data_IF_439942853456
#
_entry.id   IF_439942853456
#
_cell.length_a   1.000
_cell.length_b   1.000
_cell.length_c   1.000
_cell.angle_alpha   90.00
_cell.angle_beta   90.00
_cell.angle_gamma   90.00
#
_symmetry.space_group_name_H-M   'P 1'
#
loop_
_entity.id
_entity.type
_entity.pdbx_description
1 polymer ?
#
# COMPACT_ATOMS: atom_id res chain seq x y z
N UNK A 1 -33.56 -19.61 -46.95
CA UNK A 1 -32.47 -18.56 -47.83
C UNK A 1 -32.46 -17.03 -46.52
N UNK A 2 -31.22 -16.46 -46.46
CA UNK A 2 -30.98 -15.00 -46.04
C UNK A 2 -30.90 -14.62 -44.90
N UNK A 3 -29.62 -15.04 -44.22
CA UNK A 3 -29.16 -14.59 -42.83
C UNK A 3 -28.89 -13.30 -42.95
N UNK A 4 -29.55 -12.33 -41.94
CA UNK A 4 -29.16 -10.73 -41.64
C UNK A 4 -28.28 -10.54 -39.87
N UNK A 5 -26.99 -10.46 -40.47
CA UNK A 5 -26.00 -9.80 -39.72
C UNK A 5 -26.75 -8.42 -38.35
N UNK A 6 -26.69 -8.21 -37.30
CA UNK A 6 -27.08 -7.79 -36.32
C UNK A 6 -25.04 -7.00 -35.96
N UNK A 7 -25.17 -5.81 -36.09
CA UNK A 7 -24.26 -4.77 -36.13
C UNK A 7 -24.25 -4.21 -35.03
N UNK A 8 -22.99 -3.89 -33.97
CA UNK A 8 -23.02 -3.17 -32.94
C UNK A 8 -22.85 -2.48 -32.86
N UNK A 9 -23.15 -0.92 -32.67
CA UNK A 9 -22.96 0.42 -32.26
C UNK A 9 -22.12 0.79 -31.32
N UNK A 10 -20.97 1.08 -31.10
CA UNK A 10 -20.04 1.81 -30.08
C UNK A 10 -20.23 3.28 -29.83
N UNK A 11 -21.06 3.48 -28.97
CA UNK A 11 -21.35 4.79 -28.62
C UNK A 11 -20.38 5.47 -27.42
N UNK A 12 -19.60 6.20 -27.71
CA UNK A 12 -18.48 7.42 -27.17
C UNK A 12 -19.42 8.36 -26.16
N UNK A 13 -19.48 8.56 -25.21
CA UNK A 13 -19.53 9.33 -24.23
C UNK A 13 -18.31 10.21 -24.00
N UNK A 14 -18.40 11.49 -24.29
CA UNK A 14 -17.49 12.39 -24.51
C UNK A 14 -18.02 13.98 -23.71
N UNK A 15 -18.17 14.42 -23.06
CA UNK A 15 -18.47 15.58 -22.92
C UNK A 15 -19.07 16.00 -21.21
N UNK A 16 -18.15 16.55 -20.42
CA UNK A 16 -18.26 17.31 -19.44
C UNK A 16 -18.77 18.42 -20.10
N UNK A 17 -19.68 19.67 -19.58
CA UNK A 17 -19.29 21.20 -20.13
C UNK A 17 -18.42 21.96 -18.48
N UNK A 18 -17.71 22.76 -18.59
CA UNK A 18 -17.26 24.10 -18.12
C UNK A 18 -17.97 25.31 -17.66
N UNK A 19 -18.59 25.16 -16.23
CA UNK A 19 -19.34 26.20 -15.90
C UNK A 19 -17.88 27.30 -15.74
N UNK A 20 -18.39 28.73 -16.45
CA UNK A 20 -18.06 29.62 -16.28
C UNK A 20 -18.71 30.48 -14.62
N UNK A 21 -17.48 31.53 -13.90
CA UNK A 21 -17.69 32.47 -13.27
C UNK A 21 -17.27 33.72 -12.91
N UNK A 22 -17.83 34.77 -13.20
CA UNK A 22 -17.33 36.03 -13.48
C UNK A 22 -16.64 36.60 -12.34
N UNK A 23 -15.80 37.67 -13.00
CA UNK A 23 -14.63 38.37 -11.76
C UNK A 23 -15.13 39.65 -11.46
N UNK A 24 -15.24 40.06 -9.96
CA UNK A 24 -15.39 41.20 -9.69
C UNK A 24 -14.24 41.51 -9.05
N UNK A 25 -13.90 42.86 -8.69
CA UNK A 25 -12.73 43.23 -8.66
C UNK A 25 -12.62 44.21 -6.94
N UNK A 26 -11.38 44.12 -6.33
CA UNK A 26 -10.48 45.04 -5.82
C UNK A 26 -9.34 45.16 -4.95
N UNK A 27 -8.36 45.88 -4.85
CA UNK A 27 -7.99 46.34 -4.33
C UNK A 27 -6.20 46.15 -3.92
N UNK A 28 -5.43 46.78 -3.37
CA UNK A 28 -3.75 47.35 -3.18
C UNK A 28 -3.40 46.46 -1.51
N UNK A 29 -1.99 46.33 -2.22
CA UNK A 29 -0.72 47.06 -1.05
C UNK A 29 0.02 46.01 -0.92
N UNK A 30 1.46 46.57 -1.06
CA UNK A 30 3.09 46.74 -0.98
C UNK A 30 3.68 45.29 -0.92
N UNK A 31 5.12 45.54 -1.36
CA UNK A 31 6.27 44.18 -1.69
C UNK A 31 6.89 44.05 -0.14
N UNK A 32 7.57 43.37 -0.15
CA UNK A 32 9.07 42.98 -0.29
C UNK A 32 10.30 42.44 -1.52
N UNK A 33 11.31 42.57 -1.21
CA UNK A 33 12.10 41.78 -2.61
C UNK A 33 13.19 40.71 -2.31
N UNK A 34 13.73 40.16 -3.69
CA UNK A 34 14.74 39.79 -4.22
C UNK A 34 14.83 38.04 -3.34
N UNK A 35 16.12 37.43 -4.21
CA UNK A 35 16.86 37.40 -5.78
C UNK A 35 16.76 36.38 -6.26
N UNK A 36 17.00 36.36 -7.61
CA UNK A 36 18.24 35.94 -8.76
C UNK A 36 18.16 34.53 -8.97
N UNK A 37 17.46 34.12 -10.36
CA UNK A 37 17.98 32.95 -11.17
C UNK A 37 18.70 32.74 -11.88
N UNK A 38 19.90 33.00 -11.84
CA UNK A 38 20.33 33.04 -12.91
C UNK A 38 20.66 31.80 -13.84
N UNK A 39 20.77 32.14 -15.14
CA UNK A 39 21.69 31.09 -16.22
C UNK A 39 20.68 29.76 -16.73
N UNK A 40 20.48 30.25 -18.04
CA UNK A 40 19.81 28.53 -19.10
C UNK A 40 19.18 29.22 -20.05
N UNK A 41 20.54 30.25 -20.85
CA UNK A 41 20.11 30.91 -22.22
C UNK A 41 19.76 29.97 -23.65
N UNK A 42 18.37 29.85 -24.06
CA UNK A 42 18.28 29.40 -25.41
C UNK A 42 18.52 30.01 -26.59
N UNK A 43 20.12 29.66 -27.32
CA UNK A 43 20.64 30.45 -28.28
C UNK A 43 19.08 30.22 -29.92
N UNK A 44 18.89 31.39 -29.99
CA UNK A 44 18.50 31.10 -31.57
C UNK A 44 19.10 31.30 -32.28
N UNK A 45 19.58 30.13 -32.85
CA UNK A 45 20.32 30.10 -34.20
C UNK A 45 19.56 31.30 -35.17
N UNK A 46 20.94 31.88 -36.08
CA UNK A 46 20.61 33.04 -36.93
C UNK A 46 20.15 32.23 -38.39
N UNK A 47 18.67 32.79 -38.85
CA UNK A 47 18.33 32.49 -39.80
C UNK A 47 19.08 33.05 -41.17
N UNK A 48 20.13 32.09 -41.78
CA UNK A 48 20.83 32.51 -43.29
C UNK A 48 19.53 33.41 -44.02
N UNK A 49 19.36 34.59 -44.23
CA UNK A 49 19.41 35.22 -45.72
C UNK A 49 19.72 35.24 -46.34
N UNK A 50 18.88 34.59 -47.65
CA UNK A 50 19.67 34.05 -49.13
C UNK A 50 19.10 34.67 -49.78
N UNK A 51 19.41 36.04 -50.75
CA UNK A 51 18.98 36.68 -51.48
C UNK A 51 18.91 35.87 -52.69
N UNK A 52 18.04 35.99 -53.65
CA UNK A 52 17.44 36.22 -55.00
C UNK A 52 16.53 36.53 -55.77
N UNK A 53 15.89 37.79 -56.16
CA UNK A 53 15.57 38.21 -57.58
C UNK A 53 14.49 39.64 -57.18
N UNK A 54 15.50 40.65 -57.64
CA UNK A 54 14.71 41.70 -57.76
C UNK A 54 14.10 41.66 -59.38
N UNK A 55 13.31 42.22 -59.48
CA UNK A 55 12.77 42.55 -60.78
C UNK A 55 11.54 43.83 -60.24
N UNK A 56 11.90 44.79 -60.35
CA UNK A 56 11.12 46.12 -60.33
C UNK A 56 10.09 46.38 -61.52
N UNK A 57 8.70 47.12 -60.56
CA UNK A 57 8.03 47.62 -61.18
C UNK A 57 6.66 48.54 -60.16
N UNK A 58 7.12 49.74 -60.21
CA UNK A 58 6.30 50.37 -59.19
C UNK A 58 4.99 50.25 -60.22
N UNK A 59 4.02 50.20 -59.11
CA UNK A 59 2.47 50.51 -59.70
C UNK A 59 1.87 50.75 -58.53
N UNK A 60 1.20 51.78 -58.15
CA UNK A 60 0.07 52.36 -57.24
C UNK A 60 -1.27 51.92 -57.71
N UNK A 61 -1.36 51.03 -57.37
CA UNK A 61 -3.10 50.73 -57.50
C UNK A 61 -3.27 50.25 -55.97
N UNK A 62 -4.54 51.17 -55.36
CA UNK A 62 -5.61 50.57 -54.79
C UNK A 62 -5.78 49.22 -55.07
N UNK A 63 -5.37 47.75 -53.62
CA UNK A 63 -5.56 46.71 -54.24
C UNK A 63 -6.08 46.38 -52.38
N UNK A 64 -7.67 45.99 -52.46
CA UNK A 64 -8.65 45.19 -51.57
C UNK A 64 -7.23 44.11 -50.40
N UNK A 65 -7.69 44.35 -49.45
CA UNK A 65 -7.37 43.37 -48.66
C UNK A 65 -7.37 42.05 -48.99
N UNK A 66 -7.13 41.28 -49.87
CA UNK A 66 -7.35 39.51 -50.27
C UNK A 66 -7.07 38.95 -49.24
N UNK A 67 -8.17 38.56 -47.70
CA UNK A 67 -7.76 37.80 -47.19
C UNK A 67 -7.40 36.53 -48.06
N UNK A 68 -6.45 36.09 -47.97
CA UNK A 68 -5.39 34.84 -48.84
C UNK A 68 -6.22 33.82 -48.08
N UNK A 69 -7.34 33.06 -48.53
CA UNK A 69 -7.53 31.75 -47.66
C UNK A 69 -6.43 30.30 -47.94
N UNK A 70 -4.96 30.80 -48.20
CA UNK A 70 -4.40 29.71 -48.32
C UNK A 70 -4.16 29.33 -46.78
N UNK A 71 -3.99 28.23 -46.38
CA UNK A 71 -3.32 27.70 -44.59
C UNK A 71 -1.69 28.79 -44.21
N UNK A 72 -2.00 28.63 -43.54
CA UNK A 72 -0.74 29.14 -43.33
C UNK A 72 0.31 28.17 -43.50
N UNK A 73 1.60 28.20 -43.72
CA UNK A 73 2.79 27.38 -44.11
C UNK A 73 3.34 27.38 -43.13
N UNK A 74 2.73 26.71 -41.70
CA UNK A 74 3.40 26.06 -40.45
C UNK A 74 3.61 24.85 -40.52
N UNK A 75 5.06 24.18 -39.61
CA UNK A 75 5.18 22.77 -39.74
C UNK A 75 3.76 22.02 -38.97
N UNK A 76 3.77 22.90 -38.27
CA UNK A 76 2.37 22.15 -37.64
C UNK A 76 1.15 21.94 -38.47
N UNK A 77 0.54 23.17 -39.42
CA UNK A 77 -0.76 23.15 -40.16
C UNK A 77 -0.57 22.38 -41.42
N UNK A 78 0.67 21.96 -41.96
CA UNK A 78 0.89 21.02 -42.97
C UNK A 78 1.56 19.60 -42.55
N UNK A 79 1.11 19.47 -41.41
CA UNK A 79 1.55 18.52 -40.48
C UNK A 79 3.23 17.43 -41.13
N UNK A 80 3.89 18.94 -40.89
CA UNK A 80 5.27 18.20 -41.36
C UNK A 80 6.34 19.03 -40.05
N UNK A 81 5.72 18.43 -38.78
CA UNK A 81 5.96 18.13 -37.66
C UNK A 81 7.52 17.45 -37.76
N UNK A 82 8.76 17.70 -36.91
CA UNK A 82 9.47 16.36 -36.62
C UNK A 82 8.89 15.60 -35.94
N UNK A 83 9.16 14.58 -36.57
CA UNK A 83 8.81 12.97 -36.32
C UNK A 83 10.09 12.22 -36.31
N UNK A 84 9.74 11.13 -35.15
CA UNK A 84 10.72 10.31 -35.45
C UNK A 84 10.31 8.53 -35.25
N UNK A 85 10.18 8.16 -36.57
CA UNK A 85 9.70 7.14 -37.08
C UNK A 85 10.18 5.65 -36.79
N UNK A 86 10.59 5.33 -35.60
CA UNK A 86 11.20 3.52 -35.32
C UNK A 86 10.87 2.75 -36.57
N UNK A 87 11.60 2.64 -37.17
CA UNK A 87 11.93 1.23 -38.01
C UNK A 87 12.37 0.03 -37.49
N UNK A 88 11.54 -0.82 -36.49
CA UNK A 88 12.11 -2.20 -36.29
C UNK A 88 12.43 -3.16 -36.99
N UNK A 89 14.07 -3.13 -37.26
CA UNK A 89 14.88 -3.82 -37.71
C UNK A 89 15.36 -4.78 -36.83
N UNK A 90 15.75 -6.33 -37.53
CA UNK A 90 16.10 -7.19 -36.51
C UNK A 90 16.58 -6.89 -35.69
N UNK A 91 18.20 -6.48 -36.14
CA UNK A 91 19.01 -5.78 -35.63
C UNK A 91 18.87 -5.06 -34.27
N UNK A 92 17.70 -3.92 -34.65
CA UNK A 92 17.35 -3.09 -32.83
C UNK A 92 16.67 -3.78 -32.40
N UNK A 93 15.71 -4.69 -32.92
CA UNK A 93 15.03 -5.56 -31.81
C UNK A 93 15.75 -6.05 -31.06
N UNK A 94 16.89 -6.88 -31.28
CA UNK A 94 17.55 -7.65 -30.48
C UNK A 94 17.97 -6.95 -29.44
N UNK A 95 18.86 -5.97 -30.29
CA UNK A 95 19.95 -5.07 -29.36
C UNK A 95 18.76 -4.52 -28.10
N UNK A 96 17.74 -4.32 -28.58
CA UNK A 96 16.93 -3.62 -27.60
C UNK A 96 16.21 -4.66 -26.57
N UNK A 97 16.16 -5.66 -27.24
CA UNK A 97 15.66 -7.38 -26.19
C UNK A 97 16.62 -7.84 -25.32
N UNK A 98 17.83 -7.73 -26.15
CA UNK A 98 19.37 -8.15 -25.11
C UNK A 98 19.44 -7.40 -23.80
N UNK A 99 18.98 -6.14 -24.26
CA UNK A 99 19.51 -4.94 -23.05
C UNK A 99 18.00 -4.93 -22.31
N UNK A 100 17.20 -4.96 -22.67
CA UNK A 100 16.26 -5.78 -21.09
C UNK A 100 15.89 -6.82 -20.74
N UNK A 101 16.93 -7.85 -21.23
CA UNK A 101 17.03 -8.68 -20.31
C UNK A 101 17.90 -8.71 -19.88
N UNK A 102 19.22 -8.26 -20.10
CA UNK A 102 20.22 -7.62 -19.02
C UNK A 102 19.64 -7.17 -18.18
N UNK A 103 19.29 -6.02 -18.27
CA UNK A 103 18.55 -5.53 -16.85
C UNK A 103 17.70 -6.03 -16.28
N UNK A 104 16.85 -7.11 -16.48
CA UNK A 104 15.43 -7.54 -15.47
C UNK A 104 16.12 -8.97 -15.01
N UNK A 105 17.40 -9.28 -15.39
CA UNK A 105 18.19 -10.11 -14.93
C UNK A 105 19.18 -9.90 -14.12
N UNK A 106 19.71 -8.55 -14.15
CA UNK A 106 20.20 -7.71 -12.95
C UNK A 106 18.94 -7.64 -12.05
N UNK A 107 18.54 -7.04 -11.86
CA UNK A 107 17.53 -6.39 -11.01
C UNK A 107 16.63 -7.36 -10.71
N UNK A 108 16.15 -8.57 -11.12
CA UNK A 108 15.62 -9.80 -10.28
C UNK A 108 16.84 -10.55 -9.73
N UNK A 109 18.12 -10.62 -9.68
CA UNK A 109 18.91 -11.64 -8.73
C UNK A 109 19.09 -10.73 -8.29
N UNK A 110 19.01 -9.56 -7.79
CA UNK A 110 19.62 -8.30 -6.73
C UNK A 110 18.41 -8.43 -5.86
N UNK A 111 16.74 -8.33 -6.22
CA UNK A 111 16.01 -8.27 -5.34
C UNK A 111 15.61 -9.71 -4.70
N UNK A 112 16.06 -11.01 -5.49
CA UNK A 112 15.73 -12.25 -4.72
C UNK A 112 17.35 -12.26 -3.52
N UNK A 113 18.42 -11.55 -3.64
CA UNK A 113 19.65 -11.99 -2.44
C UNK A 113 19.23 -10.86 -1.85
N UNK A 114 18.09 -9.53 -1.66
CA UNK A 114 17.85 -8.74 -0.83
C UNK A 114 16.50 -9.30 0.24
N UNK A 115 15.55 -9.96 -0.95
CA UNK A 115 14.24 -10.77 -0.26
C UNK A 115 14.76 -12.03 0.47
N UNK A 116 16.05 -12.76 0.09
CA UNK A 116 16.33 -13.88 1.11
C UNK A 116 17.55 -13.66 2.33
N UNK A 117 17.97 -12.47 2.03
CA UNK A 117 18.66 -12.25 3.67
C UNK A 117 17.21 -11.76 5.08
N UNK A 118 16.15 -11.91 4.75
CA UNK A 118 14.83 -10.88 5.78
C UNK A 118 15.01 -12.56 6.67
N UNK A 119 14.68 -12.44 8.04
CA UNK A 119 14.77 -13.11 8.75
C UNK A 119 13.26 -13.15 9.36
N UNK A 120 12.69 -13.77 9.28
CA UNK A 120 10.75 -13.88 9.61
C UNK A 120 10.50 -14.90 10.64
N UNK A 121 9.85 -14.80 11.50
CA UNK A 121 8.90 -16.05 12.28
C UNK A 121 7.66 -15.36 12.77
N UNK A 122 6.87 -16.25 12.45
CA UNK A 122 5.58 -16.34 12.24
C UNK A 122 5.19 -17.09 12.83
N UNK A 123 3.76 -17.19 14.47
CA UNK A 123 3.49 -18.06 14.94
C UNK A 123 2.11 -17.88 15.20
N UNK A 124 0.84 -18.90 14.72
CA UNK A 124 -0.28 -18.86 15.25
C UNK A 124 -0.55 -18.70 15.98
N UNK A 125 -1.46 -18.28 16.92
CA UNK A 125 -2.01 -18.02 18.47
C UNK A 125 -3.30 -18.54 18.48
N UNK A 126 -4.19 -18.43 17.79
CA UNK A 126 -5.45 -18.57 17.51
C UNK A 126 -6.26 -19.38 18.15
N UNK A 127 -5.69 -21.02 18.68
CA UNK A 127 -5.83 -21.99 19.21
C UNK A 127 -5.53 -22.33 20.54
N UNK A 128 -4.51 -20.84 21.29
CA UNK A 128 -3.72 -21.22 22.61
C UNK A 128 -5.05 -21.05 23.46
N UNK A 129 -5.90 -20.67 23.58
CA UNK A 129 -7.12 -20.65 24.42
C UNK A 129 -7.30 -22.39 24.39
N UNK A 130 -7.44 -23.27 23.67
CA UNK A 130 -8.07 -24.43 23.66
C UNK A 130 -7.22 -25.26 23.20
N UNK A 131 -6.28 -25.45 23.02
CA UNK A 131 -4.91 -26.21 22.78
C UNK A 131 -3.74 -26.52 23.55
N UNK A 132 -3.77 -24.86 24.17
CA UNK A 132 -2.70 -25.22 25.43
C UNK A 132 -3.03 -25.46 26.55
N UNK A 133 -1.73 -26.09 27.61
CA UNK A 133 -2.16 -26.02 28.69
C UNK A 133 -1.71 -24.91 29.89
N UNK A 134 -2.69 -25.18 30.88
CA UNK A 134 -2.90 -24.42 32.14
C UNK A 134 -1.13 -24.29 32.94
N UNK A 135 -0.96 -25.33 32.65
CA UNK A 135 0.58 -25.94 34.31
C UNK A 135 1.77 -25.80 33.68
N UNK A 136 1.53 -26.19 32.25
CA UNK A 136 3.23 -26.37 31.58
C UNK A 136 3.30 -25.78 30.15
N UNK A 137 4.54 -25.35 29.50
CA UNK A 137 4.87 -25.03 28.06
C UNK A 137 4.25 -26.48 27.53
N UNK A 138 3.66 -26.46 26.72
CA UNK A 138 3.65 -27.28 25.22
C UNK A 138 4.31 -26.95 24.04
N UNK A 139 4.83 -28.26 23.78
CA UNK A 139 5.29 -27.61 21.75
C UNK A 139 3.89 -26.96 20.82
N UNK A 140 4.14 -25.83 20.41
CA UNK A 140 3.12 -25.80 18.99
C UNK A 140 3.08 -26.45 17.99
N UNK A 141 2.02 -26.82 17.15
CA UNK A 141 2.17 -28.19 16.35
C UNK A 141 2.68 -27.47 14.95
N UNK A 142 3.61 -28.06 14.29
CA UNK A 142 4.37 -27.11 13.11
C UNK A 142 3.55 -27.05 11.98
N UNK A 143 2.26 -26.97 12.10
CA UNK A 143 1.34 -26.09 10.86
C UNK A 143 0.54 -24.69 11.72
N UNK A 144 1.23 -24.68 12.80
CA UNK A 144 1.03 -23.40 13.40
C UNK A 144 2.17 -21.98 13.46
N UNK A 145 3.43 -22.73 13.08
CA UNK A 145 4.54 -22.09 13.13
C UNK A 145 5.54 -22.27 11.69
N UNK A 146 5.60 -20.38 11.18
CA UNK A 146 6.12 -21.17 10.19
C UNK A 146 7.11 -19.40 10.27
N UNK A 147 8.56 -20.47 10.04
CA UNK A 147 9.63 -19.33 10.13
C UNK A 147 11.05 -19.31 9.07
N UNK A 148 11.54 -18.44 8.77
CA UNK A 148 12.94 -18.61 7.73
C UNK A 148 13.80 -17.73 8.19
N UNK A 149 14.87 -18.25 8.05
CA UNK A 149 16.62 -17.72 8.50
C UNK A 149 17.58 -17.77 7.50
N UNK A 150 18.12 -16.48 6.92
CA UNK A 150 18.58 -17.16 5.86
C UNK A 150 20.07 -17.82 6.13
N UNK A 151 20.68 -17.51 7.72
CA UNK A 151 21.72 -18.15 8.00
C UNK A 151 21.61 -19.53 8.55
N UNK A 152 20.60 -20.50 8.18
CA UNK A 152 20.48 -21.37 7.80
C UNK A 152 20.96 -22.50 6.60
N UNK A 153 21.70 -23.21 6.74
CA UNK A 153 22.41 -23.81 5.50
C UNK A 153 21.05 -25.14 5.31
N UNK A 154 20.20 -25.81 6.04
CA UNK A 154 19.80 -26.38 5.42
C UNK A 154 18.37 -26.03 5.44
N UNK A 155 17.59 -26.21 4.41
CA UNK A 155 16.14 -25.19 4.27
C UNK A 155 15.27 -26.26 4.71
N UNK A 156 15.53 -27.32 4.72
CA UNK A 156 14.53 -28.35 5.20
C UNK A 156 14.11 -28.67 6.75
N UNK A 157 14.88 -28.17 7.68
CA UNK A 157 15.03 -28.50 8.89
C UNK A 157 14.11 -27.42 9.57
N UNK A 158 13.57 -26.28 9.15
CA UNK A 158 12.96 -24.94 9.96
C UNK A 158 12.44 -24.72 10.50
N UNK A 159 12.25 -25.87 11.41
CA UNK A 159 11.35 -25.60 12.43
C UNK A 159 11.79 -25.01 14.22
N UNK A 160 11.50 -23.94 13.77
CA UNK A 160 11.68 -23.30 14.90
C UNK A 160 10.97 -24.01 16.33
N UNK A 161 11.50 -24.24 17.29
CA UNK A 161 11.24 -24.71 18.19
C UNK A 161 10.09 -23.41 18.82
N UNK A 162 9.06 -23.64 19.40
CA UNK A 162 7.83 -22.50 20.14
C UNK A 162 7.02 -23.36 20.83
N UNK A 163 7.13 -23.18 21.42
CA UNK A 163 5.80 -23.47 23.14
C UNK A 163 5.36 -22.53 23.12
N UNK A 164 3.67 -23.18 23.87
CA UNK A 164 2.85 -21.59 24.35
C UNK A 164 2.65 -22.61 25.54
N UNK A 165 1.88 -21.85 26.62
CA UNK A 165 0.82 -21.64 27.90
C UNK A 165 0.24 -21.08 28.02
N UNK A 166 -1.14 -21.17 28.32
CA UNK A 166 -2.34 -20.35 28.54
C UNK A 166 -2.64 -20.21 29.80
N UNK A 167 -2.77 -18.91 30.15
CA UNK A 167 -3.04 -18.22 31.77
C UNK A 167 -4.29 -17.88 31.81
N UNK A 168 -5.35 -18.33 32.20
CA UNK A 168 -6.76 -17.83 32.57
C UNK A 168 -6.64 -16.84 33.12
N UNK A 169 -7.46 -15.52 33.00
CA UNK A 169 -7.76 -14.67 33.91
C UNK A 169 -9.01 -14.63 34.89
N UNK A 170 -9.00 -15.01 35.91
CA UNK A 170 -9.89 -15.38 36.67
C UNK A 170 -10.46 -14.12 37.24
N UNK A 171 -10.29 -12.86 36.72
CA UNK A 171 -11.08 -11.59 36.80
C UNK A 171 -12.24 -11.35 35.74
N UNK A 172 -11.69 -12.24 34.59
CA UNK A 172 -12.20 -11.58 33.49
C UNK A 172 -13.96 -12.39 33.83
N UNK A 173 -14.96 -11.14 33.31
CA UNK A 173 -16.24 -11.32 32.91
C UNK A 173 -16.50 -12.02 32.02
N UNK A 174 -17.34 -13.53 32.57
CA UNK A 174 -17.70 -14.07 31.55
C UNK A 174 -18.59 -13.81 30.79
N UNK A 175 -18.52 -13.77 29.57
CA UNK A 175 -19.39 -12.98 28.09
C UNK A 175 -20.64 -14.40 27.82
N UNK A 176 -20.41 -15.61 28.51
CA UNK A 176 -21.29 -16.49 27.88
C UNK A 176 -21.49 -17.07 26.61
N UNK A 177 -20.42 -16.47 25.91
CA UNK A 177 -20.11 -17.03 24.60
C UNK A 177 -18.81 -18.20 24.48
N UNK A 178 -19.00 -18.94 23.64
CA UNK A 178 -17.93 -20.24 24.08
C UNK A 178 -16.63 -20.14 23.13
N UNK A 179 -16.63 -19.09 22.68
CA UNK A 179 -15.45 -18.04 21.81
C UNK A 179 -14.76 -17.14 22.89
N UNK A 180 -15.35 -16.85 23.87
CA UNK A 180 -14.64 -15.50 24.43
C UNK A 180 -13.38 -15.90 24.93
N UNK A 181 -12.35 -14.99 24.81
CA UNK A 181 -10.99 -14.87 24.89
C UNK A 181 -10.47 -14.24 26.18
N UNK A 182 -10.59 -14.69 27.02
CA UNK A 182 -9.98 -13.75 28.66
C UNK A 182 -8.65 -14.72 29.57
N UNK A 183 -7.63 -14.47 28.64
CA UNK A 183 -6.78 -14.89 29.27
C UNK A 183 -5.32 -14.39 28.73
N UNK A 184 -3.81 -14.93 28.83
CA UNK A 184 -2.99 -14.65 28.07
C UNK A 184 -2.19 -16.08 27.98
N UNK A 185 -1.92 -15.62 26.38
CA UNK A 185 -1.06 -16.97 25.62
C UNK A 185 0.61 -16.48 25.67
N UNK A 186 1.29 -17.42 26.23
CA UNK A 186 2.38 -16.78 26.88
C UNK A 186 3.18 -18.19 25.60
N UNK A 187 4.09 -17.29 24.52
CA UNK A 187 4.66 -17.87 23.66
C UNK A 187 6.17 -18.13 23.94
N UNK A 188 6.59 -19.30 23.70
CA UNK A 188 8.16 -19.39 23.70
C UNK A 188 8.64 -19.51 22.10
N UNK A 189 9.67 -19.09 22.21
CA UNK A 189 10.24 -19.65 21.14
C UNK A 189 12.02 -19.59 20.98
N UNK A 190 12.72 -20.31 20.23
CA UNK A 190 14.33 -20.46 20.45
C UNK A 190 14.55 -19.57 19.41
N UNK A 191 15.30 -18.76 19.03
CA UNK A 191 15.92 -18.00 17.68
C UNK A 191 17.41 -18.61 17.83
N UNK A 192 17.69 -19.77 17.00
CA UNK A 192 18.83 -19.90 16.39
C UNK A 192 20.32 -18.89 16.00
N UNK A 193 19.80 -18.23 15.45
CA UNK A 193 20.56 -17.01 15.00
C UNK A 193 20.25 -15.69 15.46
N UNK A 194 21.38 -15.07 15.12
CA UNK A 194 21.25 -13.12 15.86
C UNK A 194 20.17 -13.46 14.59
N UNK A 195 19.44 -12.48 14.85
CA UNK A 195 18.67 -11.23 14.12
C UNK A 195 18.79 -10.14 14.40
N UNK A 196 19.71 -9.20 13.19
CA UNK A 196 20.00 -7.41 13.28
C UNK A 196 19.08 -6.77 13.65
N UNK A 197 19.13 -6.16 13.90
CA UNK A 197 18.11 -4.67 14.02
C UNK A 197 18.52 -4.08 12.41
N UNK A 198 17.18 -3.45 12.48
CA UNK A 198 15.91 -2.72 13.30
C UNK A 198 14.91 -4.07 13.33
N UNK A 199 14.39 -4.64 13.96
CA UNK A 199 13.26 -5.49 14.29
C UNK A 199 11.94 -5.06 14.35
N UNK A 200 10.72 -5.67 13.79
CA UNK A 200 9.49 -5.26 13.44
C UNK A 200 8.49 -6.26 14.25
N UNK A 201 8.31 -5.77 15.25
CA UNK A 201 6.70 -7.05 15.89
C UNK A 201 5.16 -6.26 15.23
N UNK A 202 4.83 -7.17 14.98
CA UNK A 202 3.50 -7.41 13.83
C UNK A 202 2.66 -8.36 14.60
N UNK A 203 1.42 -8.35 14.37
CA UNK A 203 0.15 -8.87 14.45
C UNK A 203 -0.37 -9.60 12.52
N UNK A 204 -0.32 -10.76 12.36
CA UNK A 204 -1.04 -10.93 11.12
C UNK A 204 -2.28 -11.62 11.18
N UNK A 205 -2.98 -11.24 10.58
CA UNK A 205 -4.34 -11.58 10.35
C UNK A 205 -4.93 -12.75 8.83
N UNK A 206 -5.03 -13.64 9.07
CA UNK A 206 -5.26 -14.03 7.90
C UNK A 206 -7.55 -14.36 8.04
N UNK A 207 -7.93 -14.31 6.55
CA UNK A 207 -9.48 -14.54 6.57
C UNK A 207 -10.43 -13.34 7.51
N UNK A 208 -9.38 -12.54 7.34
CA UNK A 208 -10.54 -11.28 7.44
C UNK A 208 -10.70 -10.14 6.38
N UNK A 209 -11.73 -10.04 6.34
CA UNK A 209 -12.22 -9.03 4.98
C UNK A 209 -12.33 -7.90 5.23
N UNK A 210 -11.26 -6.68 5.73
CA UNK A 210 -11.47 -5.24 5.78
C UNK A 210 -11.87 -4.74 4.90
N UNK A 211 -11.53 -5.24 3.41
CA UNK A 211 -11.72 -4.84 1.93
C UNK A 211 -12.87 -4.88 1.26
N UNK A 212 -14.27 -4.99 2.40
CA UNK A 212 -15.07 -5.60 2.01
C UNK A 212 -15.88 -4.33 1.63
N UNK A 213 -16.40 -3.45 0.42
CA UNK A 213 -16.72 -2.29 0.29
C UNK A 213 -18.10 -1.32 1.40
N UNK A 214 -18.69 -2.04 1.56
CA UNK A 214 -19.35 -1.36 3.29
C UNK A 214 -18.52 -1.26 3.96
N UNK A 215 -17.10 -2.60 4.86
CA UNK A 215 -16.41 -2.20 5.85
C UNK A 215 -15.51 -0.86 5.53
N UNK A 216 -15.05 -1.01 4.59
CA UNK A 216 -13.96 0.21 3.66
C UNK A 216 -14.44 1.22 3.86
N UNK A 217 -15.33 2.00 3.57
CA UNK A 217 -15.93 3.04 3.38
C UNK A 217 -17.32 3.54 4.94
N UNK A 218 -16.81 2.83 6.00
CA UNK A 218 -17.55 2.89 6.88
C UNK A 218 -16.73 3.51 8.51
N UNK A 219 -16.31 4.69 8.13
CA UNK A 219 -15.98 5.81 9.24
C UNK A 219 -16.55 7.15 8.76
N UNK A 220 -16.08 7.80 9.27
CA UNK A 220 -16.24 9.51 9.00
C UNK A 220 -15.37 10.23 9.41
N UNK A 221 -14.40 10.76 8.19
CA UNK A 221 -13.39 11.69 7.95
C UNK A 221 -13.43 12.98 9.52
N UNK A 222 -14.90 13.92 9.24
CA UNK A 222 -14.97 15.12 10.17
C UNK A 222 -14.03 14.04 11.49
N UNK A 223 -14.88 13.44 12.03
CA UNK A 223 -14.90 12.65 13.45
C UNK A 223 -13.25 12.60 13.63
N UNK A 224 -12.60 11.98 12.50
CA UNK A 224 -11.01 11.55 12.61
C UNK A 224 -10.29 13.05 12.72
N UNK A 225 -10.78 14.10 11.83
CA UNK A 225 -10.31 15.25 11.99
C UNK A 225 -10.63 16.14 13.36
N UNK A 226 -10.73 15.66 13.86
CA UNK A 226 -11.42 16.11 15.22
C UNK A 226 -12.65 17.33 15.01
N UNK A 227 -13.38 17.26 13.66
CA UNK A 227 -14.33 18.56 14.08
C UNK A 227 -15.83 17.92 14.86
N UNK A 228 -16.03 19.19 15.51
CA UNK A 228 -17.31 18.46 15.94
C UNK A 228 -18.92 18.37 14.95
N UNK A 229 -19.11 16.85 15.02
CA UNK A 229 -20.04 16.27 14.10
C UNK A 229 -21.44 15.90 14.87
N UNK A 230 -22.43 16.16 13.82
CA UNK A 230 -23.85 15.91 14.52
C UNK A 230 -24.33 14.35 14.27
N UNK A 231 -24.96 13.27 14.46
CA UNK A 231 -26.00 12.44 14.65
C UNK A 231 -25.85 12.21 12.87
N UNK A 232 -26.62 13.37 12.85
CA UNK A 232 -27.41 13.39 11.14
C UNK A 232 -26.67 13.39 10.04
N UNK A 233 -24.98 14.49 10.31
CA UNK A 233 -23.98 14.42 9.49
C UNK A 233 -23.58 12.82 9.35
N UNK A 234 -22.89 12.76 10.29
CA UNK A 234 -22.14 11.50 10.58
C UNK A 234 -23.05 10.03 10.06
N UNK A 235 -24.21 10.16 10.07
CA UNK A 235 -25.19 9.23 9.09
C UNK A 235 -25.98 9.09 7.46
N UNK A 236 -25.92 10.81 7.15
CA UNK A 236 -25.83 11.24 5.94
C UNK A 236 -24.75 11.50 5.17
N UNK A 237 -23.93 11.41 5.19
CA UNK A 237 -22.49 12.12 4.85
C UNK A 237 -22.16 11.19 3.04
N UNK A 238 -22.14 11.89 1.93
CA UNK A 238 -22.29 11.09 0.87
C UNK A 238 -20.86 10.59 0.52
N UNK A 239 -20.93 9.46 0.16
CA UNK A 239 -20.00 8.75 -0.23
C UNK A 239 -19.24 7.96 1.73
N UNK A 240 -18.30 8.34 2.22
CA UNK A 240 -18.08 7.81 3.62
C UNK A 240 -18.79 7.79 4.50
N UNK A 241 -19.55 6.84 4.99
CA UNK A 241 -20.64 7.30 6.17
C UNK A 241 -20.31 6.30 7.04
N UNK A 242 -21.15 6.48 8.65
CA UNK A 242 -21.13 5.32 9.44
C UNK A 242 -22.56 4.99 9.40
N UNK A 243 -22.98 4.47 8.01
CA UNK A 243 -24.33 4.05 8.13
C UNK A 243 -24.92 3.04 8.89
N UNK A 244 -24.36 1.98 9.77
CA UNK A 244 -24.65 1.06 10.59
C UNK A 244 -24.32 1.60 11.93
N UNK A 245 -23.26 2.11 12.18
CA UNK A 245 -23.03 2.19 13.84
C UNK A 245 -22.87 3.83 13.74
N UNK A 246 -23.77 4.96 13.72
CA UNK A 246 -23.69 6.00 13.55
C UNK A 246 -23.98 6.63 15.83
N UNK A 247 -25.22 5.76 15.93
CA UNK A 247 -25.90 6.06 17.03
C UNK A 247 -25.71 4.80 18.23
N UNK A 248 -25.40 5.04 18.77
CA UNK A 248 -25.81 3.71 20.32
C UNK A 248 -27.43 3.83 20.35
N UNK A 249 -27.82 2.28 20.28
CA UNK A 249 -29.01 1.95 20.62
C UNK A 249 -29.95 1.99 21.89
N UNK A 250 -29.15 2.04 23.28
CA UNK A 250 -29.39 2.02 24.42
C UNK A 250 -29.57 4.15 25.17
N UNK A 251 -28.18 4.37 24.72
CA UNK A 251 -28.01 5.93 25.31
C UNK A 251 -28.67 6.39 24.27
N UNK A 252 -28.55 6.90 22.93
CA UNK A 252 -29.14 7.16 21.77
C UNK A 252 -27.82 8.35 21.54
N UNK A 253 -26.99 8.17 21.95
CA UNK A 253 -25.42 9.21 21.62
C UNK A 253 -25.09 8.83 20.57
N UNK A 254 -23.81 9.99 20.14
CA UNK A 254 -23.53 9.67 19.16
C UNK A 254 -22.58 8.66 19.20
N UNK A 255 -21.54 7.66 17.95
CA UNK A 255 -20.86 6.58 18.64
C UNK A 255 -19.41 7.07 18.28
N UNK A 256 -18.65 7.64 19.12
CA UNK A 256 -17.74 8.29 18.51
C UNK A 256 -16.11 6.92 19.18
N UNK A 257 -14.95 6.59 18.18
CA UNK A 257 -15.30 6.68 17.16
C UNK A 257 -16.25 6.20 15.95
N UNK A 258 -17.36 6.31 14.93
CA UNK A 258 -18.39 5.92 14.27
C UNK A 258 -17.77 4.66 13.64
N UNK A 259 -18.91 4.00 12.72
CA UNK A 259 -18.31 3.04 12.30
C UNK A 259 -17.67 1.82 12.25
N UNK A 260 -17.98 0.88 11.51
CA UNK A 260 -17.67 -0.64 11.27
C UNK A 260 -15.83 -0.84 11.46
N UNK A 261 -15.02 -0.44 11.00
CA UNK A 261 -13.58 -0.09 10.83
C UNK A 261 -13.59 -0.03 12.24
N UNK A 262 -13.71 1.03 13.36
CA UNK A 262 -13.57 1.52 14.58
C UNK A 262 -13.96 0.50 15.18
N UNK A 263 -15.22 0.07 15.05
CA UNK A 263 -16.02 -0.44 16.45
C UNK A 263 -14.71 -2.28 15.96
N UNK A 264 -14.78 -2.92 15.10
CA UNK A 264 -13.95 -4.14 14.96
C UNK A 264 -12.50 -3.89 15.21
N UNK A 265 -11.89 -2.85 15.97
CA UNK A 265 -10.68 -2.59 16.17
C UNK A 265 -9.61 -4.22 16.61
N UNK A 266 -8.95 -4.38 16.41
CA UNK A 266 -7.93 -5.49 17.09
C UNK A 266 -7.69 -5.41 18.24
N UNK A 267 -7.83 -6.09 19.51
CA UNK A 267 -7.33 -6.07 20.95
C UNK A 267 -6.38 -6.40 21.69
N UNK A 268 -6.30 -7.66 21.03
CA UNK A 268 -5.54 -8.52 21.55
C UNK A 268 -4.03 -7.28 22.37
N UNK A 269 -3.55 -7.57 23.25
CA UNK A 269 -2.27 -7.03 23.87
C UNK A 269 -1.79 -7.65 24.02
N UNK A 270 -0.21 -6.68 23.19
CA UNK A 270 1.42 -8.08 23.26
C UNK A 270 2.02 -7.13 24.38
N UNK A 271 2.90 -7.99 24.60
CA UNK A 271 4.12 -7.14 25.58
C UNK A 271 4.99 -6.08 25.14
N UNK A 272 5.18 -5.30 25.72
CA UNK A 272 6.56 -4.44 25.05
C UNK A 272 7.18 -4.69 24.46
N UNK A 273 7.52 -5.52 25.56
CA UNK A 273 9.07 -6.78 25.99
C UNK A 273 9.40 -7.76 25.32
N UNK A 274 10.30 -8.46 24.74
CA UNK A 274 10.73 -10.01 24.14
C UNK A 274 11.11 -10.20 25.85
N UNK A 275 11.06 -10.72 26.41
CA UNK A 275 11.67 -11.51 27.49
C UNK A 275 12.78 -12.82 27.47
N UNK A 276 14.04 -12.66 27.49
CA UNK A 276 14.78 -13.76 27.31
C UNK A 276 14.61 -14.67 29.10
N UNK A 277 14.09 -16.19 28.72
CA UNK A 277 14.09 -16.87 29.62
C UNK A 277 15.20 -17.12 30.30
N UNK A 278 16.59 -17.24 29.77
CA UNK A 278 17.73 -17.56 30.22
C UNK A 278 18.58 -16.47 31.09
N UNK A 279 18.23 -15.08 30.79
CA UNK A 279 19.16 -14.10 30.91
C UNK A 279 18.42 -12.50 30.60
N UNK A 280 17.48 -12.10 31.84
CA UNK A 280 16.76 -10.91 31.75
C UNK A 280 17.15 -9.84 31.41
N UNK A 281 18.86 -9.82 30.94
CA UNK A 281 19.78 -8.58 30.45
C UNK A 281 19.81 -8.72 29.28
N UNK A 282 19.38 -9.48 28.68
CA UNK A 282 19.03 -9.17 27.10
C UNK A 282 17.72 -9.55 26.44
N UNK A 283 16.77 -9.07 27.43
CA UNK A 283 15.38 -8.36 26.99
C UNK A 283 15.69 -7.71 25.95
N UNK A 284 14.78 -7.55 24.67
CA UNK A 284 14.64 -6.46 23.72
C UNK A 284 13.33 -6.12 23.95
N UNK A 285 13.23 -4.43 24.04
CA UNK A 285 12.53 -3.51 24.18
C UNK A 285 12.29 -3.27 22.55
N UNK A 286 10.76 -3.08 22.77
CA UNK A 286 9.98 -2.56 21.51
C UNK A 286 9.10 -1.36 22.19
N UNK A 287 8.98 -0.02 21.21
CA UNK A 287 8.67 1.28 21.18
C UNK A 287 7.04 1.30 20.30
N UNK A 288 6.40 1.23 21.04
CA UNK A 288 4.94 1.90 20.73
C UNK A 288 4.72 2.70 19.31
N UNK A 289 5.67 3.86 19.52
CA UNK A 289 5.43 5.05 19.02
C UNK A 289 6.48 4.94 17.80
N UNK A 290 6.10 6.12 17.07
CA UNK A 290 6.48 5.60 15.26
C UNK A 290 6.31 4.82 14.74
N UNK A 291 5.20 3.94 14.26
CA UNK A 291 4.70 3.12 14.37
C UNK A 291 3.72 3.02 13.17
N UNK A 292 2.92 4.60 13.05
CA UNK A 292 2.25 5.23 11.90
C UNK A 292 3.26 6.15 11.06
N UNK A 293 2.54 6.43 9.70
CA UNK A 293 2.64 7.22 8.79
C UNK A 293 2.87 8.57 9.37
N UNK A 294 4.02 9.62 9.50
CA UNK A 294 4.12 10.76 9.43
C UNK A 294 3.41 11.75 9.11
N UNK A 295 2.40 11.50 7.95
CA UNK A 295 1.23 12.24 7.46
C UNK A 295 0.21 11.98 8.62
N UNK A 296 0.30 11.06 9.35
CA UNK A 296 -1.30 10.67 9.99
C UNK A 296 -1.44 11.69 10.98
N UNK A 297 -0.72 12.36 11.62
CA UNK A 297 -0.83 13.82 12.26
C UNK A 297 -1.80 14.69 11.96
N UNK A 298 -1.75 15.15 10.41
CA UNK A 298 -2.10 15.81 9.62
C UNK A 298 -3.88 15.55 9.67
N UNK A 299 -4.33 13.93 9.82
CA UNK A 299 -5.48 13.58 9.47
C UNK A 299 -6.17 13.48 10.49
N UNK A 300 -5.43 12.52 11.57
CA UNK A 300 -6.23 12.45 13.21
C UNK A 300 -5.64 13.43 13.98
N UNK A 301 -6.71 14.02 14.24
CA UNK A 301 -7.15 15.04 15.67
C UNK A 301 -7.94 14.74 17.18
N UNK A 302 -7.39 15.48 18.09
CA UNK A 302 -8.00 15.02 19.40
C UNK A 302 -9.63 15.59 18.66
N UNK A 303 -10.52 15.05 19.57
CA UNK A 303 -12.11 15.15 19.04
C UNK A 303 -12.78 16.25 19.85
N UNK A 304 -13.51 17.30 19.37
CA UNK A 304 -14.09 18.74 19.75
C UNK A 304 -15.17 18.11 20.53
N UNK A 305 -15.98 16.83 20.00
CA UNK A 305 -16.84 16.97 21.18
C UNK A 305 -17.31 16.26 22.45
N UNK A 306 -18.21 16.39 23.24
CA UNK A 306 -18.57 16.62 24.48
C UNK A 306 -18.67 14.98 25.07
N UNK A 307 -17.66 14.58 25.80
CA UNK A 307 -17.84 12.90 26.58
C UNK A 307 -19.75 12.98 27.20
N UNK A 308 -20.55 13.66 27.15
CA UNK A 308 -21.96 13.48 27.61
C UNK A 308 -22.33 13.24 25.87
N UNK A 309 -22.03 13.41 24.67
CA UNK A 309 -23.04 13.79 24.09
C UNK A 309 -22.40 12.48 22.86
N UNK A 310 -21.91 11.71 23.26
CA UNK A 310 -20.95 10.43 23.06
C UNK A 310 -21.00 9.21 23.32
N UNK A 311 -21.17 8.19 22.92
CA UNK A 311 -20.42 6.59 23.27
C UNK A 311 -19.71 6.08 22.69
N UNK A 312 -18.84 4.62 23.38
CA UNK A 312 -17.77 4.15 22.24
C UNK A 312 -18.49 3.57 21.70
N UNK A 313 -18.08 2.56 20.65
CA UNK A 313 -18.31 1.52 19.57
C UNK A 313 -19.06 0.44 20.55
N UNK A 314 -19.88 -0.09 19.92
CA UNK A 314 -20.23 -1.49 20.86
C UNK A 314 -19.37 -2.34 21.10
N UNK A 315 -18.28 -3.00 20.70
CA UNK A 315 -17.49 -3.46 20.80
C UNK A 315 -16.37 -3.08 21.65
N UNK A 316 -16.26 -1.99 22.46
CA UNK A 316 -15.79 -1.05 23.22
C UNK A 316 -16.06 -1.54 24.44
N UNK A 317 -17.47 -1.64 24.74
CA UNK A 317 -17.98 -1.80 25.99
C UNK A 317 -17.22 -2.66 26.87
N UNK A 318 -16.75 -3.10 26.38
CA UNK A 318 -14.99 -3.74 27.39
C UNK A 318 -14.14 -2.87 28.36
N UNK A 319 -13.22 -2.15 27.18
CA UNK A 319 -12.81 -0.94 27.88
C UNK A 319 -13.80 0.41 28.19
N UNK A 320 -14.88 0.20 27.65
CA UNK A 320 -15.09 1.13 28.31
C UNK A 320 -17.12 0.94 29.44
N UNK A 321 -16.83 0.28 29.85
CA UNK A 321 -17.78 -0.14 30.73
C UNK A 321 -19.21 0.77 31.39
N UNK A 322 -18.55 1.82 31.79
CA UNK A 322 -19.23 3.28 32.28
C UNK A 322 -19.68 3.83 30.94
N UNK A 323 -19.53 3.33 29.59
CA UNK A 323 -19.05 4.60 28.76
C UNK A 323 -18.56 5.73 28.78
N UNK A 324 -18.13 7.01 27.96
CA UNK A 324 -16.86 8.40 28.40
C UNK A 324 -17.42 9.03 29.19
N UNK A 325 -16.44 9.69 29.73
CA UNK A 325 -16.37 10.60 30.83
C UNK A 325 -15.06 11.14 30.29
N UNK A 326 -15.13 12.75 30.96
CA UNK A 326 -13.99 13.79 30.93
C UNK A 326 -12.36 13.32 31.03
N UNK A 327 -12.18 12.19 31.06
CA UNK A 327 -10.88 11.83 31.18
C UNK A 327 -10.61 10.55 30.08
N UNK A 328 -11.49 9.50 30.18
CA UNK A 328 -11.43 8.06 29.70
C UNK A 328 -11.65 8.60 27.91
N UNK A 329 -11.89 9.69 27.11
CA UNK A 329 -12.23 9.52 26.15
C UNK A 329 -11.04 9.52 25.36
N UNK A 330 -10.52 8.52 24.33
CA UNK A 330 -9.63 8.52 23.48
C UNK A 330 -9.10 9.60 22.42
N UNK A 331 -7.88 9.65 22.74
CA UNK A 331 -7.16 10.83 21.91
C UNK A 331 -6.21 9.67 20.78
N UNK A 332 -7.09 10.04 19.96
CA UNK A 332 -6.82 9.19 18.45
C UNK A 332 -5.80 9.92 17.66
N UNK A 333 -5.64 11.05 18.11
CA UNK A 333 -4.16 11.92 17.84
C UNK A 333 -2.92 11.18 18.10
N UNK A 334 -2.48 10.68 19.25
CA UNK A 334 -1.54 9.83 19.72
C UNK A 334 -2.25 8.14 19.69
N UNK A 335 -3.00 7.89 19.36
CA UNK A 335 -3.02 6.81 19.43
C UNK A 335 -2.72 5.58 18.28
N UNK A 336 -1.46 5.35 18.14
CA UNK A 336 -1.11 4.93 17.03
C UNK A 336 -1.46 3.48 16.47
N UNK A 337 -1.46 2.72 17.32
CA UNK A 337 -2.40 1.49 17.11
C UNK A 337 -3.27 1.68 16.31
N UNK A 338 -4.44 2.65 16.73
CA UNK A 338 -5.92 2.71 16.11
C UNK A 338 -5.74 3.52 14.62
N UNK A 339 -4.89 4.62 14.66
CA UNK A 339 -4.41 4.71 13.50
C UNK A 339 -4.12 3.92 12.33
N UNK A 340 -2.96 2.85 12.83
CA UNK A 340 -2.46 1.71 12.27
C UNK A 340 -3.85 0.81 11.73
N UNK A 341 -4.97 0.47 12.51
CA UNK A 341 -5.61 0.24 12.18
C UNK A 341 -6.63 0.31 11.47
N UNK A 342 -7.02 1.96 11.42
CA UNK A 342 -7.95 2.22 10.59
C UNK A 342 -7.70 2.67 8.66
N UNK A 343 -5.79 2.32 9.16
CA UNK A 343 -4.99 2.59 7.29
C UNK A 343 -5.59 0.56 6.84
N UNK A 344 -6.65 0.74 6.50
CA UNK A 344 -7.26 -0.55 5.86
C UNK A 344 -6.66 -1.18 4.71
N UNK A 345 -6.66 -2.47 4.98
CA UNK A 345 -5.75 -3.76 4.11
C UNK A 345 -6.01 -3.21 2.80
N UNK A 346 -5.70 -3.99 1.89
CA UNK A 346 -6.07 -4.17 0.85
C UNK A 346 -6.69 -5.60 0.38
N UNK A 347 -6.21 -6.61 1.27
CA UNK A 347 -6.01 -8.40 1.17
C UNK A 347 -6.72 -8.52 2.43
N UNK A 348 -7.02 -9.82 2.51
CA UNK A 348 -7.52 -10.29 3.45
C UNK A 348 -6.44 -10.94 4.39
N UNK A 349 -5.68 -10.69 3.71
CA UNK A 349 -4.34 -11.24 4.48
C UNK A 349 -3.30 -10.69 4.56
N UNK A 350 -3.37 -9.65 6.06
CA UNK A 350 -2.23 -8.72 6.35
C UNK A 350 -2.08 -8.98 7.38
N UNK A 351 -0.48 -7.96 7.61
CA UNK A 351 -0.33 -7.34 9.18
C UNK A 351 0.01 -6.04 9.59
N UNK A 352 0.01 -5.86 10.78
CA UNK A 352 -0.20 -4.76 11.34
C UNK A 352 1.15 -4.14 12.39
N UNK A 353 1.54 -3.45 12.26
CA UNK A 353 3.08 -2.67 13.37
C UNK A 353 2.18 -2.62 14.31
N UNK A 354 2.65 -3.34 15.52
CA UNK A 354 2.26 -3.24 17.17
C UNK A 354 3.84 -1.89 17.76
N UNK A 355 4.93 -3.04 17.35
CA UNK A 355 5.96 -2.82 18.08
C UNK A 355 7.30 -2.57 17.03
N UNK A 356 8.18 -1.28 17.43
CA UNK A 356 9.63 -1.51 16.41
C UNK A 356 10.84 -1.35 17.43
N UNK A 357 12.21 -1.83 17.15
CA UNK A 357 13.19 -1.91 18.24
C UNK A 357 14.02 -1.35 16.85
N UNK A 358 14.81 -0.21 17.09
CA UNK A 358 15.82 0.18 15.85
C UNK A 358 17.09 -0.02 16.02
N UNK A 359 17.37 -0.18 17.52
CA UNK A 359 19.21 -0.54 17.70
C UNK A 359 19.10 -1.99 18.64
N UNK A 360 18.02 -2.60 19.17
CA UNK A 360 18.14 -4.18 19.90
C UNK A 360 18.08 -4.82 18.42
N UNK A 361 19.66 -5.80 18.93
CA UNK A 361 19.09 -7.15 18.02
C UNK A 361 19.25 -8.45 19.06
N UNK A 362 17.97 -9.09 17.99
CA UNK A 362 17.97 -10.63 18.72
C UNK A 362 18.88 -11.41 18.64
N UNK A 363 19.36 -11.39 19.68
CA UNK A 363 20.91 -12.59 19.95
C UNK A 363 20.27 -14.57 19.62
N UNK A 364 20.87 -15.80 19.46
CA UNK A 364 20.29 -16.18 20.08
C UNK A 364 20.00 -16.78 21.74
N UNK A 365 18.26 -16.93 21.65
CA UNK A 365 18.57 -17.77 22.72
C UNK A 365 16.74 -17.97 22.94
N UNK A 366 16.24 -18.56 24.19
CA UNK A 366 14.99 -18.40 24.27
C UNK A 366 14.26 -17.17 24.25
N UNK A 367 12.76 -17.02 23.98
CA UNK A 367 12.26 -15.86 24.16
C UNK A 367 11.00 -15.69 24.12
N UNK A 368 10.20 -15.09 25.24
CA UNK A 368 9.08 -14.92 25.65
C UNK A 368 8.33 -13.68 25.28
N UNK A 369 7.44 -14.07 24.53
CA UNK A 369 5.73 -12.99 24.54
C UNK A 369 4.60 -13.13 25.00
N UNK A 370 4.26 -12.22 25.54
CA UNK A 370 2.53 -12.75 26.51
C UNK A 370 1.69 -11.98 25.94
N UNK A 371 0.77 -12.37 25.24
CA UNK A 371 -0.01 -11.75 24.83
C UNK A 371 -1.58 -12.34 25.12
N UNK A 372 -2.24 -10.60 25.76
CA UNK A 372 -3.65 -11.07 26.25
C UNK A 372 -4.51 -11.18 24.95
N UNK A 373 -5.27 -12.26 25.19
CA UNK A 373 -6.42 -12.74 23.71
C UNK A 373 -7.67 -11.72 24.35
N UNK A 374 -7.95 -10.98 23.53
CA UNK A 374 -9.66 -10.51 23.58
C UNK A 374 -10.51 -10.26 21.86
N UNK A 375 -9.33 -10.67 20.91
CA UNK A 375 -9.93 -10.28 19.77
C UNK A 375 -10.76 -11.85 19.09
N UNK A 376 -11.07 -12.42 19.20
CA UNK A 376 -11.69 -13.80 18.56
C UNK A 376 -12.45 -13.92 17.30
N UNK A 377 -11.29 -15.03 17.06
CA UNK A 377 -11.17 -15.23 15.22
C UNK A 377 -11.65 -16.07 15.23
N UNK A 378 -11.97 -17.42 15.93
CA UNK A 378 -12.61 -18.72 15.57
C UNK A 378 -13.71 -18.63 15.00
N UNK A 379 -14.74 -17.65 15.71
CA UNK A 379 -15.74 -17.73 15.03
C UNK A 379 -16.33 -17.14 13.27
N UNK A 380 -15.09 -16.88 12.83
CA UNK A 380 -15.21 -16.91 11.45
C UNK A 380 -14.53 -17.60 10.48
N UNK A 381 -13.43 -18.82 11.37
CA UNK A 381 -12.67 -19.61 11.10
C UNK A 381 -11.90 -18.62 10.10
N UNK A 382 -10.98 -17.46 11.10
CA UNK A 382 -10.04 -16.60 10.92
C UNK A 382 -8.89 -16.97 11.98
N UNK A 383 -8.01 -17.25 11.15
CA UNK A 383 -6.07 -16.97 12.02
C UNK A 383 -5.37 -15.49 12.39
N UNK A 384 -5.00 -15.46 13.91
CA UNK A 384 -4.22 -14.55 14.51
C UNK A 384 -2.83 -15.29 14.86
N UNK A 385 -1.57 -14.19 14.30
CA UNK A 385 -0.11 -14.44 14.46
C UNK A 385 0.41 -13.93 15.09
N UNK A 386 1.55 -13.92 15.55
CA UNK A 386 2.47 -12.87 16.08
C UNK A 386 3.75 -12.92 14.73
N UNK A 387 3.76 -11.68 14.77
CA UNK A 387 4.92 -11.17 13.67
C UNK A 387 5.99 -10.95 14.32
N UNK A 388 7.07 -11.67 14.02
CA UNK A 388 8.60 -11.08 14.02
C UNK A 388 9.09 -10.97 12.66
N UNK A 389 9.51 -9.71 12.36
CA UNK A 389 10.44 -9.53 11.16
C UNK A 389 11.78 -8.43 11.29
N UNK A 390 12.68 -9.08 10.40
CA UNK A 390 13.91 -8.05 10.20
C UNK A 390 13.65 -7.30 8.60
N UNK A 391 13.07 -6.22 8.52
CA UNK A 391 12.63 -5.45 7.38
C UNK A 391 14.08 -5.62 6.46
N UNK A 392 14.11 -5.53 5.31
CA UNK A 392 15.13 -4.72 4.07
C UNK A 392 14.54 -3.55 2.96
N UNK A 393 15.51 -3.40 2.63
CA UNK A 393 15.08 -2.56 1.75
C UNK A 393 14.04 -2.35 0.92
N UNK A 394 13.34 -3.79 0.70
CA UNK A 394 12.18 -3.96 -0.57
C UNK A 394 10.78 -4.69 0.58
N UNK A 395 11.31 -4.46 2.00
CA UNK A 395 10.10 -4.70 2.81
C UNK A 395 10.40 -5.92 3.57
N UNK A 396 9.73 -7.01 4.02
CA UNK A 396 9.70 -8.25 4.13
C UNK A 396 10.18 -9.00 3.19
N UNK A 397 9.99 -10.38 3.33
CA UNK A 397 10.61 -11.31 2.54
C UNK A 397 9.57 -11.75 1.79
N UNK A 398 9.92 -11.07 0.37
CA UNK A 398 9.18 -11.51 -0.91
C UNK A 398 9.82 -11.35 -2.24
N UNK A 399 9.70 -13.36 -2.32
CA UNK A 399 10.50 -13.52 -3.83
C UNK A 399 9.77 -13.14 -4.87
N UNK A 400 8.81 -12.63 -5.01
CA UNK A 400 7.42 -12.50 -5.96
C UNK A 400 8.66 -12.22 -6.94
N UNK A 401 8.41 -10.64 -6.77
CA UNK A 401 8.34 -9.68 -7.19
C UNK A 401 9.83 -10.12 -8.49
N UNK A 402 11.10 -10.40 -7.49
CA UNK A 402 12.47 -10.60 -8.20
C UNK A 402 12.23 -12.31 -9.18
N UNK A 403 10.97 -12.81 -8.51
CA UNK A 403 10.96 -13.73 -9.47
C UNK A 403 10.02 -13.35 -11.13
N UNK A 404 9.51 -12.48 -10.88
CA UNK A 404 8.99 -11.95 -12.30
C UNK A 404 10.06 -11.02 -13.26
N UNK A 405 11.06 -10.23 -12.53
CA UNK A 405 11.95 -10.21 -13.05
C UNK A 405 12.74 -10.66 -14.38
N UNK A 406 13.05 -12.16 -13.50
CA UNK A 406 13.37 -13.31 -13.83
C UNK A 406 12.88 -13.88 -14.94
N UNK A 407 11.71 -14.57 -14.85
CA UNK A 407 10.67 -14.83 -15.95
C UNK A 407 10.60 -13.93 -16.83
N UNK A 408 10.20 -12.54 -16.75
CA UNK A 408 10.56 -11.42 -17.90
C UNK A 408 11.17 -11.30 -18.57
N UNK A 409 12.99 -11.51 -17.71
CA UNK A 409 14.28 -11.35 -18.63
C UNK A 409 14.34 -12.93 -19.21
N UNK A 410 13.85 -13.63 -19.30
CA UNK A 410 13.81 -15.00 -19.73
C UNK A 410 12.77 -15.31 -21.11
N UNK A 411 11.69 -14.45 -21.25
CA UNK A 411 11.03 -14.28 -21.97
C UNK A 411 11.31 -13.11 -23.33
N UNK A 412 12.11 -12.17 -22.71
CA UNK A 412 12.80 -11.28 -23.72
C UNK A 412 14.32 -11.87 -24.22
N UNK A 413 14.86 -12.91 -23.33
CA UNK A 413 15.89 -13.63 -23.79
C UNK A 413 15.50 -14.77 -25.01
N UNK A 414 14.28 -15.74 -25.18
CA UNK A 414 13.37 -16.58 -25.77
C UNK A 414 13.20 -15.39 -27.14
N UNK A 415 12.64 -14.88 -26.81
CA UNK A 415 12.57 -13.50 -28.18
C UNK A 415 13.60 -13.40 -29.12
N UNK A 416 14.93 -12.82 -28.58
CA UNK A 416 15.81 -12.74 -29.32
C UNK A 416 16.49 -14.06 -30.09
N UNK A 417 16.68 -15.11 -29.06
CA UNK A 417 16.69 -16.28 -30.36
C UNK A 417 15.91 -16.65 -31.31
N UNK A 418 14.68 -16.35 -30.89
CA UNK A 418 13.28 -16.59 -32.16
C UNK A 418 13.91 -15.51 -33.26
N UNK A 419 14.00 -14.33 -32.81
CA UNK A 419 14.14 -13.46 -34.03
C UNK A 419 15.53 -13.68 -35.05
N UNK A 420 16.38 -14.20 -34.17
CA UNK A 420 17.79 -14.69 -34.49
C UNK A 420 17.68 -15.91 -35.39
N UNK A 421 17.10 -16.85 -35.28
CA UNK A 421 16.72 -18.48 -35.77
C UNK A 421 15.90 -17.48 -36.69
N UNK A 422 15.09 -17.11 -37.08
CA UNK A 422 13.63 -16.72 -37.83
C UNK A 422 14.86 -15.76 -38.89
N UNK A 423 15.75 -14.80 -38.36
CA UNK A 423 16.62 -14.20 -39.69
C UNK A 423 17.57 -15.22 -40.22
N UNK A 424 18.30 -16.43 -39.58
CA UNK A 424 18.77 -17.22 -40.02
C UNK A 424 18.14 -18.28 -41.02
N UNK A 425 17.41 -18.30 -41.01
CA UNK A 425 16.14 -19.66 -41.49
C UNK A 425 15.51 -18.58 -42.83
N UNK A 426 15.13 -17.43 -42.74
CA UNK A 426 14.49 -17.16 -43.71
C UNK A 426 14.15 -15.00 -43.93
N UNK A 427 15.80 -15.36 -43.30
CA UNK A 427 16.08 -13.84 -43.54
C UNK A 427 15.82 -13.10 -44.72
N UNK A 428 14.47 -11.86 -44.73
CA UNK A 428 14.22 -11.18 -46.10
C UNK A 428 14.81 -10.16 -45.70
N UNK A 429 15.77 -9.44 -47.14
CA UNK A 429 16.06 -8.39 -47.34
C UNK A 429 15.23 -6.90 -47.02
N UNK A 430 16.11 -5.85 -46.17
CA UNK A 430 15.35 -4.85 -45.65
C UNK A 430 14.81 -4.05 -46.83
N UNK A 431 13.42 -3.86 -46.63
CA UNK A 431 12.84 -2.83 -47.88
C UNK A 431 12.79 -3.68 -49.63
N UNK A 432 12.49 -5.18 -49.32
CA UNK A 432 12.06 -5.22 -50.87
C UNK A 432 11.03 -4.87 -51.51
N UNK A 433 11.33 -4.28 -52.46
CA UNK A 433 10.21 -4.09 -53.58
C UNK A 433 9.46 -5.53 -53.82
N UNK A 434 10.19 -6.13 -54.39
CA UNK A 434 9.30 -6.99 -55.20
C UNK A 434 8.13 -7.99 -54.09
N UNK A 435 8.38 -7.51 -52.85
CA UNK A 435 7.47 -7.94 -51.60
C UNK A 435 5.88 -6.90 -51.61
N UNK A 436 6.14 -5.69 -52.35
CA UNK A 436 5.13 -4.78 -52.28
C UNK A 436 3.78 -5.81 -53.15
N UNK A 437 2.62 -5.27 -52.46
CA UNK A 437 1.41 -6.20 -53.05
C UNK A 437 0.87 -5.34 -54.03
N UNK A 438 1.48 -4.90 -54.85
CA UNK A 438 1.34 -4.51 -56.31
C UNK A 438 2.08 -5.33 -56.89
N UNK A 439 3.39 -5.63 -56.72
CA UNK A 439 4.70 -6.28 -57.26
C UNK A 439 4.31 -7.72 -57.18
N UNK A 440 3.68 -8.39 -56.24
CA UNK A 440 3.50 -9.88 -56.69
C UNK A 440 1.95 -10.13 -57.58
#
# INVERSE_FOLDING_TARGET
>A
MTGGKQEVSRTSLSSYPQRYSVEEADEYEARPSRPSRVQGMMELGEEEYSDEFNSDEEDEDENKNILSKRPKDTAFIQQRIRSYNPIFTPKLTVTIFFAICAIFVLFGGIMISISKKTNEVIIYYQECSSMASTTSYVDIPDQYVESYFYQLKDPTSNTLNAQWKYTVDEDAVDTGNSYSENGTCSIRFTTPYVIKHPLFMSYLLKDYYSNHRRYALSFNEDQLEGVATSIDEVRTSTGIKCAELYKDSETGKQIYPCGLIANAMFNDTFSSTLTNVNNNAENLDFTTTGITWGDNSNRFKKTKLNYSDIAPPPYWKQLYPDGYNETNVPDISTWEHFQNWMDNPALPVFSKLMGKSLTGSLVPGTYQMDIGLNWPVREFHGQKAFYLTHTSSIGGRNNFLGMVYLIGGLICFAAVVIVIIGRLVSGRRNGDKSRLSWNQ
#
